data_IF_432766621868
#
_entry.id   IF_432766621868
#
_cell.length_a   1.000
_cell.length_b   1.000
_cell.length_c   1.000
_cell.angle_alpha   90.00
_cell.angle_beta   90.00
_cell.angle_gamma   90.00
#
_symmetry.space_group_name_H-M   'P 1'
#
loop_
_entity.id
_entity.type
_entity.pdbx_description
1 polymer ?
#
# COMPACT_ATOMS: atom_id res chain seq x y z
N UNK A 1 25.86 -1.39 22.33
CA UNK A 1 24.63 -2.26 21.95
C UNK A 1 24.06 -1.92 20.56
N UNK A 2 24.15 -3.23 19.78
CA UNK A 2 23.61 -3.27 18.23
C UNK A 2 22.29 -3.15 18.64
N UNK A 3 21.66 -2.32 18.02
CA UNK A 3 19.95 -2.41 17.92
C UNK A 3 19.77 -3.02 16.91
N UNK A 4 18.71 -4.06 16.92
CA UNK A 4 18.37 -4.83 15.67
C UNK A 4 17.03 -3.48 15.23
N UNK A 5 17.21 -3.75 13.87
CA UNK A 5 16.23 -2.80 13.18
C UNK A 5 15.44 -3.41 12.51
N UNK A 6 14.18 -3.92 12.15
CA UNK A 6 13.22 -4.54 11.36
C UNK A 6 12.95 -3.95 9.94
N UNK A 7 13.13 -3.79 9.16
CA UNK A 7 12.79 -3.47 7.82
C UNK A 7 11.41 -4.18 7.37
N UNK A 8 10.81 -3.61 6.82
CA UNK A 8 9.78 -4.31 5.66
C UNK A 8 10.11 -4.47 4.36
N UNK A 9 10.47 -6.12 4.09
CA UNK A 9 10.46 -6.32 2.19
C UNK A 9 9.00 -6.38 1.29
N UNK A 10 8.94 -6.16 0.55
CA UNK A 10 7.92 -5.59 -0.63
C UNK A 10 8.19 -6.72 -1.66
N UNK A 11 7.59 -8.14 -1.49
CA UNK A 11 8.18 -9.53 -2.49
C UNK A 11 7.30 -8.67 -3.66
N UNK A 12 7.78 -9.53 -4.95
CA UNK A 12 7.44 -9.41 -6.25
C UNK A 12 5.77 -9.78 -6.16
N UNK A 13 5.27 -10.53 -5.11
CA UNK A 13 3.97 -11.42 -5.44
C UNK A 13 2.92 -9.95 -5.24
N UNK A 14 3.87 -8.99 -4.37
CA UNK A 14 3.12 -8.09 -3.79
C UNK A 14 2.64 -8.56 -2.01
N UNK A 15 3.34 -9.32 -1.39
CA UNK A 15 3.80 -9.84 -0.22
C UNK A 15 4.43 -9.20 0.87
N UNK A 16 4.01 -8.61 2.00
CA UNK A 16 4.82 -7.98 2.88
C UNK A 16 5.51 -9.14 3.58
N UNK A 17 7.12 -8.86 3.84
CA UNK A 17 7.40 -9.72 5.21
C UNK A 17 8.48 -8.41 6.20
N UNK A 18 8.25 -9.09 7.18
CA UNK A 18 9.38 -8.45 8.35
C UNK A 18 11.04 -9.03 8.28
N UNK A 19 11.79 -8.27 8.26
CA UNK A 19 12.94 -8.80 8.19
C UNK A 19 13.68 -8.14 9.54
N UNK A 20 14.30 -8.48 10.33
CA UNK A 20 15.37 -7.83 11.14
C UNK A 20 16.96 -8.00 11.08
N UNK A 21 17.47 -6.95 11.17
CA UNK A 21 19.03 -6.43 11.14
C UNK A 21 19.80 -6.60 12.02
N UNK A 22 20.78 -7.08 12.86
CA UNK A 22 21.41 -6.80 14.03
C UNK A 22 22.32 -5.44 13.42
N UNK A 23 22.68 -5.27 12.26
CA UNK A 23 23.65 -4.45 11.76
C UNK A 23 22.47 -3.33 10.70
N UNK A 24 22.46 -2.02 10.50
CA UNK A 24 22.04 -1.56 9.55
C UNK A 24 23.12 -1.10 9.26
N UNK A 25 23.29 -1.41 7.52
CA UNK A 25 23.74 -0.91 6.49
C UNK A 25 23.37 -0.29 5.11
N UNK A 26 22.99 0.56 4.23
CA UNK A 26 22.00 0.74 3.11
C UNK A 26 22.67 -0.02 1.95
N UNK A 27 23.79 0.01 1.94
CA UNK A 27 24.44 -1.31 1.41
C UNK A 27 23.96 -2.62 1.08
N UNK A 28 23.75 -3.22 1.92
CA UNK A 28 23.46 -4.71 2.67
C UNK A 28 21.79 -4.86 2.25
N UNK A 29 21.09 -3.63 1.74
CA UNK A 29 19.63 -3.92 1.95
C UNK A 29 19.11 -4.82 0.45
N UNK A 30 20.15 -4.56 -0.27
CA UNK A 30 19.74 -5.28 -1.95
C UNK A 30 19.72 -6.76 -1.88
N UNK A 31 20.62 -6.70 -0.93
CA UNK A 31 20.86 -8.61 -0.39
C UNK A 31 19.82 -9.34 0.34
N UNK A 32 19.42 -8.12 0.66
CA UNK A 32 18.14 -8.77 1.46
C UNK A 32 16.38 -8.97 0.93
N UNK A 33 16.58 -8.07 0.00
CA UNK A 33 15.85 -8.25 -1.33
C UNK A 33 16.20 -9.34 -2.18
N UNK A 34 17.27 -9.86 -2.01
CA UNK A 34 17.77 -11.46 -2.79
C UNK A 34 18.49 -10.43 -4.54
N UNK A 35 18.69 -9.72 -4.43
CA UNK A 35 20.06 -8.98 -5.67
C UNK A 35 20.74 -9.52 -5.11
N UNK A 36 21.78 -9.78 -6.68
CA UNK A 36 23.46 -10.28 -6.39
C UNK A 36 24.12 -8.86 -6.34
N UNK A 37 23.77 -7.90 -7.17
CA UNK A 37 24.26 -6.61 -7.31
C UNK A 37 23.34 -5.48 -6.43
N UNK A 38 24.39 -4.76 -6.41
CA UNK A 38 23.57 -3.15 -6.27
C UNK A 38 23.12 -2.27 -7.30
N UNK A 39 23.12 -3.36 -8.72
CA UNK A 39 22.87 -2.67 -9.71
C UNK A 39 21.72 -1.99 -9.71
N UNK A 40 20.85 -0.82 -10.02
CA UNK A 40 19.85 -0.36 -10.03
C UNK A 40 19.08 -0.10 -9.02
N UNK A 41 19.66 -0.43 -7.72
CA UNK A 41 18.79 -0.54 -6.41
C UNK A 41 19.37 0.02 -5.82
N UNK A 42 18.29 1.63 -6.03
CA UNK A 42 18.58 2.45 -4.74
C UNK A 42 17.21 3.41 -4.12
N UNK A 43 17.40 4.86 -3.30
CA UNK A 43 16.22 4.94 -3.22
C UNK A 43 15.09 6.02 -4.02
N UNK A 44 14.54 5.35 -3.89
CA UNK A 44 13.19 5.72 -4.99
C UNK A 44 12.37 7.10 -4.74
N UNK A 45 11.73 6.53 -3.03
CA UNK A 45 11.30 7.72 -2.74
C UNK A 45 11.21 8.10 -1.05
N UNK A 46 11.02 8.71 -0.64
CA UNK A 46 10.50 9.09 1.19
C UNK A 46 9.14 9.82 1.45
N UNK A 47 8.69 9.48 1.94
CA UNK A 47 7.23 9.80 2.73
C UNK A 47 7.61 10.35 3.93
N UNK A 48 6.83 11.25 4.63
CA UNK A 48 6.99 11.65 5.67
C UNK A 48 5.87 11.77 6.05
N UNK A 49 5.90 11.24 7.41
CA UNK A 49 4.22 10.85 8.32
C UNK A 49 4.19 11.52 9.56
N UNK A 50 3.00 11.79 10.04
CA UNK A 50 3.01 12.31 11.59
C UNK A 50 1.95 11.39 12.06
N UNK A 51 2.16 10.55 13.03
CA UNK A 51 2.06 9.65 13.51
C UNK A 51 1.76 9.82 15.08
N UNK A 52 1.11 9.86 15.89
CA UNK A 52 1.18 9.89 17.57
C UNK A 52 1.86 10.89 17.49
N UNK A 53 1.95 12.07 17.14
CA UNK A 53 3.02 13.41 17.39
C UNK A 53 4.17 13.22 16.97
N UNK A 54 4.88 12.30 16.54
CA UNK A 54 5.55 11.76 16.30
C UNK A 54 6.11 12.00 14.62
N UNK A 55 7.00 12.16 14.10
CA UNK A 55 7.48 12.39 12.69
C UNK A 55 8.10 11.30 12.58
N UNK A 56 7.87 10.18 11.38
CA UNK A 56 8.84 8.93 10.75
C UNK A 56 8.88 9.70 9.10
N UNK A 57 9.85 9.04 8.67
CA UNK A 57 10.42 9.25 7.27
C UNK A 57 10.37 7.54 6.73
N UNK A 58 9.37 7.07 6.23
CA UNK A 58 9.48 5.82 5.11
C UNK A 58 10.68 5.99 4.11
N UNK A 59 11.91 5.33 4.08
CA UNK A 59 11.95 5.32 2.42
C UNK A 59 11.98 4.23 1.78
N UNK A 60 11.50 4.20 0.63
CA UNK A 60 11.77 2.53 -0.45
C UNK A 60 12.91 2.40 -1.07
N UNK A 61 13.32 1.83 -0.75
CA UNK A 61 14.23 1.32 -1.81
C UNK A 61 14.02 0.20 -2.87
N UNK A 62 14.58 0.28 -3.88
CA UNK A 62 13.57 -0.92 -4.84
C UNK A 62 14.30 -0.47 -6.68
N UNK A 63 14.47 -1.30 -7.41
CA UNK A 63 15.15 -1.51 -8.59
C UNK A 63 13.47 -0.73 -9.47
N UNK A 64 14.17 0.20 -10.67
CA UNK A 64 12.94 0.31 -11.39
C UNK A 64 12.97 -0.16 -12.60
N UNK A 65 13.78 -0.54 -13.43
CA UNK A 65 14.22 -1.60 -14.57
C UNK A 65 14.49 -3.02 -13.93
N UNK A 66 13.88 -3.61 -15.03
CA UNK A 66 13.75 -5.30 -14.54
C UNK A 66 13.73 -6.21 -16.14
N UNK A 67 13.40 -7.35 -16.12
CA UNK A 67 12.68 -8.32 -16.74
C UNK A 67 11.63 -8.52 -16.41
N UNK A 68 10.56 -8.27 -17.76
CA UNK A 68 9.31 -9.41 -17.88
C UNK A 68 9.06 -9.96 -17.37
N UNK A 69 7.58 -10.35 -16.66
CA UNK A 69 7.32 -11.27 -15.25
C UNK A 69 8.35 -11.29 -14.09
N UNK A 70 8.99 -9.76 -13.66
CA UNK A 70 9.81 -9.89 -12.46
C UNK A 70 9.22 -8.58 -11.36
N UNK A 71 8.32 -7.80 -12.59
CA UNK A 71 7.40 -6.57 -11.59
C UNK A 71 6.93 -6.84 -10.41
N UNK A 72 6.82 -6.22 -9.10
CA UNK A 72 6.34 -5.68 -7.92
C UNK A 72 5.11 -5.70 -8.25
N UNK A 73 3.72 -6.43 -7.53
CA UNK A 73 2.70 -6.24 -7.80
C UNK A 73 2.17 -5.24 -6.41
N UNK A 74 3.31 -5.29 -5.52
CA UNK A 74 2.45 -4.19 -4.45
C UNK A 74 2.19 -3.10 -5.08
N UNK A 75 0.73 -2.07 -4.31
CA UNK A 75 0.84 -0.83 -4.97
C UNK A 75 1.46 0.25 -3.85
N UNK A 76 2.37 1.34 -4.40
CA UNK A 76 2.66 2.05 -3.33
C UNK A 76 1.63 3.06 -3.07
N UNK A 77 2.30 4.06 -2.38
CA UNK A 77 1.36 5.18 -2.02
C UNK A 77 2.04 6.02 -2.96
N UNK A 78 1.22 7.14 -2.97
CA UNK A 78 1.81 8.68 -4.33
C UNK A 78 2.93 8.98 -3.45
N UNK A 79 4.28 9.39 -3.91
CA UNK A 79 4.03 9.13 -5.59
C UNK A 79 4.69 8.42 -6.85
N UNK A 80 4.40 7.29 -5.99
CA UNK A 80 5.22 6.24 -6.65
C UNK A 80 4.30 5.14 -7.09
N UNK A 81 2.80 5.62 -7.24
CA UNK A 81 1.95 4.82 -7.34
C UNK A 81 1.70 4.19 -8.71
N UNK A 82 2.13 5.43 -9.92
CA UNK A 82 1.84 4.85 -10.93
C UNK A 82 3.52 3.94 -11.22
N UNK A 83 4.66 4.30 -10.30
CA UNK A 83 6.02 3.66 -10.89
C UNK A 83 6.42 2.15 -10.67
N UNK A 84 6.45 1.44 -11.47
CA UNK A 84 6.41 0.01 -11.93
C UNK A 84 7.85 -0.70 -11.10
N UNK A 85 8.26 -0.87 -10.30
CA UNK A 85 9.16 -2.15 -9.49
C UNK A 85 9.70 -2.76 -9.69
N UNK A 86 10.75 -3.54 -10.12
CA UNK A 86 11.28 -4.66 -10.47
C UNK A 86 12.13 -5.55 -9.20
N UNK A 87 12.09 -6.60 -9.25
CA UNK A 87 11.79 -7.55 -7.77
C UNK A 87 11.35 -7.42 -6.41
N UNK A 88 11.75 -7.53 -5.58
CA UNK A 88 11.79 -7.31 -3.84
C UNK A 88 11.96 -5.88 -3.89
N UNK A 89 11.24 -5.34 -2.98
CA UNK A 89 11.29 -4.07 -2.42
C UNK A 89 11.87 -3.99 -0.92
N UNK A 90 12.42 -2.45 -0.58
CA UNK A 90 12.80 -2.66 0.66
C UNK A 90 11.89 -1.17 1.90
N UNK A 91 11.46 -1.46 2.70
CA UNK A 91 10.93 -0.09 3.58
C UNK A 91 11.68 0.02 4.46
N UNK A 92 12.37 1.48 4.62
CA UNK A 92 13.12 1.30 5.88
C UNK A 92 12.34 2.96 6.54
N UNK A 93 12.31 2.69 7.90
CA UNK A 93 11.91 3.82 8.89
C UNK A 93 12.67 4.42 9.35
N UNK A 94 12.69 5.78 9.75
CA UNK A 94 13.30 6.42 10.52
C UNK A 94 12.09 7.24 10.99
N UNK A 95 12.75 7.77 12.29
CA UNK A 95 12.17 8.91 13.17
C UNK A 95 12.64 10.11 13.79
N UNK A 96 12.10 11.19 13.87
CA UNK A 96 12.83 12.03 14.00
C UNK A 96 12.52 12.23 15.62
N UNK A 97 13.79 11.80 16.10
CA UNK A 97 14.02 12.60 17.80
C UNK A 97 14.02 13.89 18.15
N UNK A 98 13.90 13.86 20.18
CA UNK A 98 14.01 14.95 20.37
C UNK A 98 15.40 16.41 20.02
N UNK A 99 16.18 15.27 19.68
CA UNK A 99 17.88 16.27 19.10
C UNK A 99 17.80 16.63 18.07
N UNK A 100 16.17 16.92 17.04
CA UNK A 100 16.10 17.04 15.90
C UNK A 100 16.66 16.44 14.60
N UNK A 101 17.27 14.62 15.20
CA UNK A 101 17.78 13.96 14.53
C UNK A 101 17.28 13.43 14.16
N UNK A 102 17.14 12.93 12.29
CA UNK A 102 16.91 11.65 11.80
C UNK A 102 17.97 10.17 12.54
N UNK A 103 16.67 9.18 13.15
CA UNK A 103 17.17 8.09 13.82
C UNK A 103 16.41 6.81 12.78
N UNK A 104 17.07 5.74 12.35
CA UNK A 104 16.85 4.68 11.97
C UNK A 104 15.71 3.74 13.11
N UNK A 105 14.44 4.03 12.49
CA UNK A 105 13.73 2.74 13.84
C UNK A 105 13.41 1.32 13.23
N UNK A 106 12.98 0.77 14.18
CA UNK A 106 12.22 -0.70 13.61
C UNK A 106 10.76 -0.47 12.91
N UNK A 107 10.84 -0.66 12.02
CA UNK A 107 9.04 -1.09 10.81
C UNK A 107 8.38 -2.39 11.32
N UNK A 108 7.72 -1.80 12.08
CA UNK A 108 6.29 -3.30 12.11
C UNK A 108 5.62 -3.38 10.80
N UNK A 109 5.06 -4.35 10.44
CA UNK A 109 3.57 -4.58 9.63
C UNK A 109 2.30 -4.05 9.73
N UNK A 110 1.92 -3.76 11.03
CA UNK A 110 1.16 -3.21 11.48
C UNK A 110 1.39 -1.52 11.50
N UNK A 111 2.38 -1.01 11.54
CA UNK A 111 3.26 -0.11 11.83
C UNK A 111 3.02 0.50 10.49
N UNK A 112 3.66 -0.23 8.84
CA UNK A 112 3.47 0.17 7.92
C UNK A 112 2.09 0.07 7.36
N UNK A 113 1.08 -0.19 7.64
CA UNK A 113 0.04 -0.87 7.25
C UNK A 113 -0.82 0.79 7.77
N UNK A 114 -0.46 1.23 8.94
CA UNK A 114 -1.04 2.17 9.30
C UNK A 114 -0.98 3.70 8.38
N UNK A 115 0.61 3.49 8.35
CA UNK A 115 1.12 4.86 7.76
C UNK A 115 0.99 4.30 5.94
N UNK A 116 0.72 3.48 5.67
CA UNK A 116 -0.31 3.27 4.08
C UNK A 116 -1.26 4.03 4.03
N UNK A 117 -2.14 3.42 5.05
CA UNK A 117 -3.78 4.07 4.77
C UNK A 117 -3.73 5.20 5.11
N UNK A 118 -2.68 5.93 5.75
CA UNK A 118 -2.75 7.72 6.00
C UNK A 118 -1.79 8.33 4.37
N UNK A 119 -1.02 7.54 3.68
CA UNK A 119 -0.31 7.92 3.08
C UNK A 119 -1.45 7.97 1.77
N UNK A 120 -2.06 6.95 1.55
CA UNK A 120 -3.35 7.14 0.68
C UNK A 120 -4.64 7.92 0.42
N UNK A 121 -4.81 8.78 1.52
CA UNK A 121 -5.60 9.90 2.11
C UNK A 121 -6.68 9.33 2.76
N UNK A 122 -5.91 7.60 4.04
CA UNK A 122 -6.77 7.34 4.56
C UNK A 122 -8.07 7.69 5.60
N UNK A 123 -9.03 6.69 5.69
CA UNK A 123 -10.37 7.41 6.93
C UNK A 123 -9.56 7.56 7.95
N UNK A 124 -9.37 9.21 7.63
CA UNK A 124 -9.75 10.06 8.86
C UNK A 124 -10.59 9.94 10.31
N UNK A 125 -10.51 9.77 11.03
CA UNK A 125 -11.26 9.98 12.12
C UNK A 125 -11.99 11.14 12.41
N UNK A 126 -12.98 11.22 11.65
CA UNK A 126 -14.00 11.75 12.15
C UNK A 126 -14.45 12.82 12.64
N UNK A 127 -14.15 12.22 14.56
CA UNK A 127 -14.01 12.81 15.53
C UNK A 127 -12.48 13.50 16.04
N UNK A 128 -11.56 13.52 15.30
CA UNK A 128 -10.14 13.85 15.23
C UNK A 128 -10.04 14.75 14.53
N UNK A 129 -10.05 14.55 13.14
CA UNK A 129 -10.51 16.22 12.07
C UNK A 129 -11.32 16.83 12.67
N UNK A 130 -12.50 16.77 13.03
CA UNK A 130 -13.65 18.13 13.74
C UNK A 130 -13.17 18.89 13.93
N UNK A 131 -12.27 19.17 15.03
CA UNK A 131 -11.55 20.02 15.34
C UNK A 131 -10.40 20.88 14.56
N UNK A 132 -10.08 19.99 13.55
CA UNK A 132 -8.68 21.10 12.53
C UNK A 132 -9.97 21.40 11.44
N UNK A 133 -11.03 20.56 11.07
CA UNK A 133 -11.92 21.50 10.09
C UNK A 133 -12.57 22.58 10.54
N UNK A 134 -12.92 22.89 12.11
CA UNK A 134 -13.66 23.99 12.47
C UNK A 134 -12.60 25.31 12.44
N UNK A 135 -11.34 24.88 11.81
CA UNK A 135 -10.39 26.18 11.35
C UNK A 135 -10.13 26.14 10.22
N UNK A 136 -10.89 25.89 9.83
CA UNK A 136 -10.57 25.96 8.03
C UNK A 136 -11.41 27.14 7.24
N UNK A 137 -10.72 28.07 6.54
CA UNK A 137 -11.40 28.95 6.39
C UNK A 137 -12.42 28.63 4.90
N UNK A 138 -13.96 28.71 5.14
CA UNK A 138 -14.89 28.43 4.34
C UNK A 138 -14.33 29.18 2.80
N UNK A 139 -14.06 29.08 1.91
CA UNK A 139 -13.24 29.39 0.81
C UNK A 139 -14.65 29.96 -0.27
N UNK A 140 -15.99 29.75 0.49
CA UNK A 140 -17.30 30.50 -0.49
C UNK A 140 -17.67 31.99 0.39
N UNK A 141 -16.63 32.07 1.64
CA UNK A 141 -16.96 33.35 2.64
C UNK A 141 -16.14 34.29 2.34
N UNK A 142 -15.52 34.26 1.27
CA UNK A 142 -14.66 35.37 0.30
C UNK A 142 -15.19 36.09 -0.69
N UNK A 143 -16.67 34.86 -0.73
CA UNK A 143 -16.80 35.69 -2.27
C UNK A 143 -18.30 36.35 -2.12
N UNK A 144 -18.68 37.28 -3.40
CA UNK A 144 -19.84 38.30 -2.92
C UNK A 144 -21.34 37.55 -3.20
N UNK A 145 -22.21 37.77 -2.40
CA UNK A 145 -22.94 37.49 -2.85
C UNK A 145 -23.84 37.17 -4.00
N UNK A 146 -23.45 37.98 -4.76
CA UNK A 146 -23.82 38.05 -6.39
C UNK A 146 -23.65 36.99 -7.12
N UNK A 147 -22.49 36.30 -6.55
CA UNK A 147 -22.25 35.11 -7.32
C UNK A 147 -22.66 33.97 -6.57
N UNK A 148 -23.09 34.09 -5.65
CA UNK A 148 -23.94 32.75 -4.42
C UNK A 148 -25.37 32.35 -4.73
N UNK A 149 -25.88 31.72 -4.52
CA UNK A 149 -27.26 31.41 -4.96
C UNK A 149 -27.76 31.64 -3.51
N UNK A 150 -29.20 32.37 -3.15
CA UNK A 150 -29.64 31.61 -1.63
C UNK A 150 -29.40 31.18 -0.55
N UNK A 151 -29.09 29.62 -0.88
CA UNK A 151 -29.06 28.82 -0.72
C UNK A 151 -27.30 28.45 0.30
N UNK A 152 -26.59 29.96 -0.25
CA UNK A 152 -25.06 29.92 -0.85
C UNK A 152 -24.12 29.30 -1.17
N UNK A 153 -24.85 28.89 -2.10
CA UNK A 153 -23.60 27.68 -3.65
C UNK A 153 -23.09 28.89 -4.17
N UNK A 154 -22.22 28.66 -4.57
CA UNK A 154 -21.43 29.28 -6.30
C UNK A 154 -22.31 29.35 -7.51
N UNK A 155 -22.81 30.47 -8.10
CA UNK A 155 -23.03 30.07 -9.40
C UNK A 155 -22.18 29.65 -10.58
N UNK A 156 -21.62 28.64 -10.41
CA UNK A 156 -20.40 28.23 -11.44
C UNK A 156 -20.87 27.05 -12.73
N UNK A 157 -22.38 27.91 -13.47
CA UNK A 157 -22.63 26.74 -14.13
C UNK A 157 -23.24 24.97 -13.70
N UNK A 158 -23.10 24.91 -12.44
CA UNK A 158 -23.58 23.73 -12.13
C UNK A 158 -25.15 23.58 -11.49
N UNK A 159 -25.16 25.17 -10.57
CA UNK A 159 -26.72 25.33 -10.00
C UNK A 159 -27.18 25.87 -11.27
N UNK A 160 -28.46 24.72 -11.24
CA UNK A 160 -29.66 24.51 -11.93
C UNK A 160 -31.00 25.64 -11.60
N UNK A 161 -30.91 26.86 -12.09
CA UNK A 161 -31.91 28.05 -11.13
C UNK A 161 -33.17 27.10 -11.49
N UNK A 162 -33.55 27.13 -10.93
CA UNK A 162 -35.30 26.52 -11.12
C UNK A 162 -36.56 27.63 -11.29
N UNK A 163 -35.86 28.77 -11.74
CA UNK A 163 -36.58 29.97 -12.15
C UNK A 163 -36.70 30.18 -13.40
N UNK A 164 -36.22 29.40 -14.04
CA UNK A 164 -36.14 29.51 -15.49
C UNK A 164 -36.70 28.73 -15.99
N UNK A 165 -37.86 29.42 -16.74
CA UNK A 165 -38.60 28.44 -17.73
C UNK A 165 -38.37 28.86 -18.94
N UNK A 166 -37.42 27.91 -19.10
CA UNK A 166 -37.21 26.89 -20.56
C UNK A 166 -37.27 25.87 -20.01
N UNK A 167 -38.21 25.04 -20.53
CA UNK A 167 -38.69 23.57 -20.38
C UNK A 167 -37.68 23.11 -21.34
N UNK A 168 -36.32 22.62 -21.60
CA UNK A 168 -35.57 21.50 -22.59
C UNK A 168 -36.31 20.26 -21.96
N UNK A 169 -37.21 19.73 -23.05
CA UNK A 169 -38.31 18.63 -22.68
C UNK A 169 -36.40 17.26 -22.67
N UNK A 170 -36.00 16.91 -21.41
CA UNK A 170 -35.26 15.42 -21.95
C UNK A 170 -36.55 14.28 -21.66
N UNK A 171 -36.19 13.93 -23.14
CA UNK A 171 -37.15 12.56 -23.52
C UNK A 171 -36.26 11.17 -22.60
N UNK A 172 -36.15 11.15 -21.30
CA UNK A 172 -35.97 9.92 -21.09
C UNK A 172 -36.44 8.61 -21.95
N UNK A 173 -35.73 7.63 -22.65
CA UNK A 173 -36.08 7.13 -23.25
C UNK A 173 -35.79 5.62 -21.70
N UNK A 174 -37.06 5.32 -21.70
CA UNK A 174 -37.26 3.97 -20.86
C UNK A 174 -37.44 2.98 -21.40
N UNK A 175 -36.45 1.99 -21.34
CA UNK A 175 -36.41 0.61 -21.78
C UNK A 175 -36.46 -0.41 -20.54
N UNK A 176 -37.79 -0.70 -20.64
CA UNK A 176 -38.22 -1.61 -19.85
C UNK A 176 -37.97 -3.00 -20.58
N UNK A 177 -36.87 -4.08 -19.91
CA UNK A 177 -36.89 -5.06 -19.96
C UNK A 177 -37.10 -6.08 -18.85
N UNK A 178 -37.96 -6.28 -18.02
CA UNK A 178 -38.68 -7.36 -17.33
C UNK A 178 -38.01 -8.49 -17.54
N UNK A 179 -37.47 -9.32 -17.19
CA UNK A 179 -37.17 -11.06 -16.71
C UNK A 179 -36.66 -10.96 -15.04
N UNK A 180 -37.50 -11.37 -14.36
CA UNK A 180 -37.74 -11.66 -12.74
C UNK A 180 -36.97 -13.06 -12.57
N UNK A 181 -36.22 -13.06 -12.29
CA UNK A 181 -36.31 -14.77 -11.04
C UNK A 181 -35.12 -14.44 -10.04
N UNK A 182 -35.62 -14.43 -9.09
CA UNK A 182 -35.08 -14.65 -7.57
C UNK A 182 -36.42 -15.93 -7.09
N UNK A 183 -35.96 -16.90 -6.02
CA UNK A 183 -35.36 -16.68 -4.98
C UNK A 183 -34.33 -17.93 -4.26
N UNK A 184 -33.78 -17.21 -3.02
CA UNK A 184 -33.54 -17.74 -2.02
C UNK A 184 -32.55 -19.10 -1.68
N UNK A 185 -31.75 -18.31 -0.41
CA UNK A 185 -31.53 -18.93 0.75
C UNK A 185 -30.64 -20.34 0.94
N UNK A 186 -29.14 -20.29 1.35
CA UNK A 186 -29.65 -20.71 2.91
C UNK A 186 -28.05 -20.31 3.54
N UNK A 187 -27.45 -19.93 4.73
CA UNK A 187 -26.36 -19.61 5.32
C UNK A 187 -26.34 -21.15 6.32
N UNK A 188 -25.07 -21.51 6.14
CA UNK A 188 -24.24 -22.53 6.84
C UNK A 188 -23.39 -22.67 7.52
N UNK A 189 -22.33 -22.13 8.36
CA UNK A 189 -21.52 -22.10 9.03
C UNK A 189 -21.19 -24.01 9.59
N UNK A 190 -19.79 -24.22 8.74
CA UNK A 190 -19.36 -25.94 9.96
C UNK A 190 -18.01 -26.01 9.83
N UNK A 191 -17.27 -25.55 10.60
CA UNK A 191 -15.75 -26.14 11.02
C UNK A 191 -15.77 -26.93 11.27
N UNK A 192 -14.85 -27.81 10.78
CA UNK A 192 -14.24 -29.13 11.10
C UNK A 192 -13.14 -29.68 11.03
N UNK A 193 -12.37 -29.63 12.41
CA UNK A 193 -10.98 -29.88 12.31
C UNK A 193 -10.66 -31.70 12.79
N UNK A 194 -10.14 -32.07 11.75
CA UNK A 194 -9.62 -33.36 12.20
C UNK A 194 -8.40 -33.50 11.75
N UNK A 195 -7.23 -33.50 12.77
CA UNK A 195 -6.24 -33.81 12.68
C UNK A 195 -6.07 -35.27 12.16
N UNK A 196 -4.97 -36.21 11.71
CA UNK A 196 -4.73 -37.31 12.19
C UNK A 196 -3.06 -37.26 11.36
N UNK A 197 -2.18 -37.55 12.12
CA UNK A 197 -0.74 -37.58 11.48
C UNK A 197 -0.33 -39.14 11.13
N UNK A 198 0.43 -39.38 9.76
CA UNK A 198 0.85 -40.21 9.66
C UNK A 198 2.29 -40.75 8.89
N UNK A 199 3.30 -41.20 9.42
CA UNK A 199 3.97 -41.66 8.64
C UNK A 199 4.68 -40.48 7.82
N UNK A 200 6.39 -40.36 8.26
CA UNK A 200 7.20 -40.49 8.66
C UNK A 200 7.83 -42.00 7.54
N UNK A 201 9.40 -41.31 6.70
CA UNK A 201 10.27 -42.33 6.31
C UNK A 201 10.12 -42.66 4.63
N UNK A 202 11.07 -41.64 4.02
CA UNK A 202 11.68 -42.11 2.83
C UNK A 202 13.35 -41.31 3.10
N UNK A 203 13.56 -42.70 3.16
CA UNK A 203 15.72 -42.33 3.08
C UNK A 203 15.69 -42.95 1.74
N UNK A 204 16.91 -42.59 1.42
CA UNK A 204 18.11 -43.23 0.54
C UNK A 204 17.72 -43.12 -1.05
N UNK A 205 18.53 -43.07 -1.77
CA UNK A 205 19.94 -43.98 -2.15
C UNK A 205 20.43 -42.99 -2.84
N UNK A 206 22.02 -43.40 -2.39
CA UNK A 206 23.54 -42.46 -3.08
C UNK A 206 23.95 -43.64 -4.31
N UNK A 207 23.68 -43.07 -6.05
CA UNK A 207 24.13 -43.81 -6.61
C UNK A 207 25.72 -43.51 -6.83
N UNK A 208 26.28 -44.48 -6.47
CA UNK A 208 27.48 -44.91 -7.34
C UNK A 208 27.38 -45.25 -8.51
N UNK A 209 28.04 -44.12 -9.47
CA UNK A 209 28.80 -44.60 -10.95
C UNK A 209 30.06 -45.36 -11.02
N UNK A 210 30.29 -46.62 -10.84
CA UNK A 210 31.29 -47.26 -10.90
C UNK A 210 31.27 -47.54 -12.67
N UNK A 211 32.34 -46.72 -13.03
CA UNK A 211 32.32 -46.84 -14.58
C UNK A 211 34.34 -46.88 -14.57
N UNK A 212 34.29 -48.20 -14.15
CA UNK A 212 35.58 -48.68 -14.98
C UNK A 212 35.46 -49.16 -16.23
N UNK A 213 36.37 -48.64 -17.15
CA UNK A 213 36.52 -49.90 -18.27
C UNK A 213 37.68 -49.21 -18.92
N UNK A 214 38.96 -49.55 -18.04
CA UNK A 214 40.31 -49.89 -19.29
C UNK A 214 40.22 -50.97 -19.95
N UNK A 215 40.06 -50.11 -21.18
CA UNK A 215 40.66 -51.37 -21.96
C UNK A 215 41.46 -50.62 -22.67
N UNK A 216 42.43 -50.75 -23.76
CA UNK A 216 43.72 -50.84 -24.49
C UNK A 216 44.03 -49.79 -25.02
#
# INVERSE_FOLDING_TARGET
MSQNISIVLVEKTGTLKSHTMKEYKEEDIYKKCGFKKSDGFEKQTEWGIKLDGKKYVVALYGKSDGKANSENKYDFPPPVDTVLFFGSCALVCSVKNLDETWSITSLSLEQWNKMYEKLFGGFEDLAATCAEDEEEEDELENIPASKKTKQGYLKDGFVVDSDSSDKEEYESEQEDEDNDDEPSNDADEIVDLELEEIGSELSEEEYESSSEDETR
#
